data_IF_656951595270
#
_entry.id   IF_656951595270
#
_cell.length_a   1.000
_cell.length_b   1.000
_cell.length_c   1.000
_cell.angle_alpha   90.00
_cell.angle_beta   90.00
_cell.angle_gamma   90.00
#
_symmetry.space_group_name_H-M   'P 1'
#
loop_
_entity.id
_entity.type
_entity.pdbx_description
1 polymer ?
#
# COMPACT_ATOMS: atom_id res chain seq x y z
N UNK A 1 -19.53 19.99 -20.28
CA UNK A 1 -18.56 20.12 -20.46
C UNK A 1 -17.72 19.47 -19.31
N UNK A 2 -17.45 18.62 -18.73
CA UNK A 2 -17.11 18.46 -17.22
C UNK A 2 -15.50 19.00 -17.30
N UNK A 3 -15.21 20.03 -16.03
CA UNK A 3 -13.87 20.61 -16.28
C UNK A 3 -13.32 18.78 -15.93
N UNK A 4 -12.21 18.78 -16.68
CA UNK A 4 -10.94 17.78 -16.69
C UNK A 4 -10.37 17.63 -15.31
N UNK A 5 -10.20 17.13 -14.72
CA UNK A 5 -9.37 16.93 -13.57
C UNK A 5 -8.55 16.75 -13.56
N UNK A 6 -8.04 18.23 -13.38
CA UNK A 6 -6.16 18.57 -13.48
C UNK A 6 -5.45 18.33 -12.21
N UNK A 7 -5.63 17.75 -11.19
CA UNK A 7 -5.18 17.53 -9.66
C UNK A 7 -3.71 16.85 -9.99
N UNK A 8 -3.70 15.83 -10.75
CA UNK A 8 -2.79 15.28 -11.00
C UNK A 8 -1.99 15.64 -11.69
N UNK A 9 -2.00 16.53 -12.97
CA UNK A 9 -1.26 17.03 -13.77
C UNK A 9 -0.19 18.58 -12.82
N UNK A 10 -1.16 18.95 -11.96
CA UNK A 10 -1.14 20.02 -10.83
C UNK A 10 -0.03 19.62 -9.64
N UNK A 11 -0.26 18.25 -9.57
CA UNK A 11 0.65 17.94 -8.07
C UNK A 11 1.90 17.28 -8.48
N UNK A 12 1.92 16.39 -10.50
CA UNK A 12 3.25 16.38 -10.30
C UNK A 12 4.32 17.37 -10.84
N UNK A 13 3.64 18.40 -11.04
CA UNK A 13 4.64 20.13 -11.12
C UNK A 13 5.24 20.24 -10.22
N UNK A 14 4.11 20.26 -8.91
CA UNK A 14 5.19 20.61 -7.99
C UNK A 14 6.46 20.37 -7.33
N UNK A 15 7.37 21.62 -6.97
CA UNK A 15 8.94 20.73 -7.12
C UNK A 15 8.72 20.49 -5.28
N UNK A 16 8.22 20.96 -4.72
CA UNK A 16 8.03 20.25 -3.11
C UNK A 16 7.60 18.77 -2.98
N UNK A 17 7.05 17.83 -4.35
CA UNK A 17 6.61 16.50 -3.74
C UNK A 17 8.16 15.69 -3.41
N UNK A 18 8.06 14.72 -2.76
CA UNK A 18 8.50 14.10 -3.08
C UNK A 18 8.54 12.36 -3.81
N UNK A 19 8.74 12.35 -4.87
CA UNK A 19 8.75 11.24 -5.64
C UNK A 19 8.79 9.97 -5.36
N UNK A 20 8.13 9.32 -5.14
CA UNK A 20 7.74 7.36 -4.84
C UNK A 20 7.53 7.73 -3.40
N UNK A 21 7.62 8.90 -2.24
CA UNK A 21 7.43 8.63 -0.88
C UNK A 21 6.07 7.53 -0.73
N UNK A 22 4.98 7.31 -1.69
CA UNK A 22 3.82 6.43 -1.42
C UNK A 22 3.95 5.21 -1.36
N UNK A 23 5.11 5.05 -1.53
CA UNK A 23 5.80 3.19 -1.79
C UNK A 23 6.33 2.88 -0.28
N UNK A 24 7.04 4.35 0.39
CA UNK A 24 7.34 3.90 1.61
C UNK A 24 6.08 4.09 2.68
N UNK A 25 4.72 4.02 2.06
CA UNK A 25 3.54 4.02 3.23
C UNK A 25 2.96 3.19 3.97
N UNK A 26 2.29 3.51 5.32
CA UNK A 26 2.06 2.73 6.37
C UNK A 26 -0.02 3.00 6.32
N UNK A 27 0.45 3.75 4.87
CA UNK A 27 -1.66 4.25 4.85
C UNK A 27 -2.04 4.80 6.08
N UNK A 28 -1.59 5.12 7.52
CA UNK A 28 -2.19 5.98 8.15
C UNK A 28 -2.14 7.75 8.29
N UNK A 29 -2.69 8.26 6.77
CA UNK A 29 -2.35 9.33 6.11
C UNK A 29 -2.83 10.30 7.03
N UNK A 30 -4.10 10.11 7.49
CA UNK A 30 -4.43 11.03 8.96
C UNK A 30 -3.90 11.73 10.13
N UNK A 31 -2.75 10.84 9.94
CA UNK A 31 -1.24 10.85 10.49
C UNK A 31 -0.38 11.53 10.07
N UNK A 32 0.23 11.08 8.58
CA UNK A 32 1.35 11.70 8.07
C UNK A 32 1.79 12.73 7.80
N UNK A 33 3.15 12.61 8.43
CA UNK A 33 3.63 14.27 7.86
C UNK A 33 3.74 14.20 6.74
N UNK A 34 3.60 13.62 5.87
CA UNK A 34 4.42 13.86 4.41
C UNK A 34 3.13 14.14 3.70
N UNK A 35 2.04 14.12 4.19
CA UNK A 35 0.77 14.63 3.03
C UNK A 35 0.28 15.45 1.68
N UNK A 36 1.24 17.05 2.27
CA UNK A 36 1.38 18.02 1.35
C UNK A 36 2.45 17.98 0.78
N UNK A 37 3.55 16.69 0.66
CA UNK A 37 4.65 16.45 -0.48
C UNK A 37 4.38 14.92 -1.17
N UNK A 38 3.32 14.34 -1.02
CA UNK A 38 3.09 13.09 -0.96
C UNK A 38 1.84 13.15 -1.93
N UNK A 39 2.41 12.35 -3.92
CA UNK A 39 1.16 12.70 -4.83
C UNK A 39 -0.08 11.79 -4.44
N UNK A 40 0.25 10.48 -4.39
CA UNK A 40 -1.05 10.00 -3.65
C UNK A 40 -1.89 10.20 -2.78
N UNK A 41 -1.50 11.37 -2.23
CA UNK A 41 -2.81 11.84 -1.33
C UNK A 41 -3.12 13.22 -1.65
N UNK A 42 -2.36 13.89 -2.06
CA UNK A 42 -2.69 15.09 -3.28
C UNK A 42 -3.43 14.79 -4.59
N UNK A 43 -3.64 13.69 -4.83
CA UNK A 43 -4.79 12.22 -5.79
C UNK A 43 -6.08 12.38 -5.48
N UNK A 44 -5.99 11.96 -3.62
CA UNK A 44 -7.01 11.65 -3.41
C UNK A 44 -8.69 11.83 -3.54
N UNK A 45 -9.16 11.38 -4.56
CA UNK A 45 -10.72 12.11 -4.51
C UNK A 45 -11.54 12.58 -3.49
N UNK A 46 -11.84 13.86 -3.34
CA UNK A 46 -12.97 14.44 -2.46
C UNK A 46 -13.42 13.52 -2.08
N UNK A 47 -14.24 13.53 -0.28
CA UNK A 47 -14.45 12.50 0.20
C UNK A 47 -15.82 12.05 0.07
N UNK A 48 -16.96 12.10 -1.05
CA UNK A 48 -17.37 12.07 -1.80
C UNK A 48 -17.84 10.47 -2.97
N UNK A 49 -16.44 10.00 -2.67
CA UNK A 49 -16.35 8.73 -3.88
C UNK A 49 -15.88 7.99 -2.91
N UNK A 50 -16.63 6.68 -2.56
CA UNK A 50 -16.42 5.33 -2.64
C UNK A 50 -15.70 4.86 -3.50
N UNK A 51 -14.37 4.14 -2.70
CA UNK A 51 -13.50 3.65 -3.83
C UNK A 51 -11.80 3.76 -3.60
N UNK A 52 -11.10 2.76 -3.65
CA UNK A 52 -9.89 2.71 -3.55
C UNK A 52 -9.17 4.11 -4.73
N UNK A 53 -8.59 4.47 -3.55
CA UNK A 53 -7.42 5.76 -3.94
C UNK A 53 -6.34 5.26 -5.27
N UNK A 54 -6.00 4.44 -5.49
CA UNK A 54 -5.01 3.60 -5.81
C UNK A 54 -5.72 3.68 -7.30
N UNK A 55 -6.74 3.26 -7.07
CA UNK A 55 -7.88 2.70 -9.05
C UNK A 55 -8.32 3.83 -9.14
N UNK A 56 -8.37 4.75 -8.51
CA UNK A 56 -9.14 6.26 -9.34
C UNK A 56 -7.79 7.44 -9.78
N UNK A 57 -6.62 6.89 -8.82
CA UNK A 57 -5.34 7.52 -9.67
C UNK A 57 -4.95 6.65 -11.13
N UNK A 58 -5.35 5.52 -11.23
CA UNK A 58 -4.19 4.66 -12.00
C UNK A 58 -5.79 5.07 -13.12
N UNK A 59 -6.79 4.98 -13.19
CA UNK A 59 -7.97 5.41 -14.32
C UNK A 59 -7.97 6.94 -14.40
N UNK A 60 -7.67 7.81 -13.98
CA UNK A 60 -7.49 9.29 -14.05
C UNK A 60 -5.88 9.38 -14.59
N UNK A 61 -4.73 8.38 -14.55
CA UNK A 61 -3.87 8.78 -15.41
C UNK A 61 -3.90 8.16 -16.60
N UNK A 62 -4.13 6.96 -16.64
CA UNK A 62 -4.96 5.97 -18.25
C UNK A 62 -5.50 6.65 -19.60
N UNK A 63 -6.84 7.66 -18.84
CA UNK A 63 -7.40 8.58 -19.34
C UNK A 63 -6.71 9.62 -20.12
N UNK A 64 -5.81 9.89 -18.70
CA UNK A 64 -4.80 11.17 -19.34
C UNK A 64 -4.00 10.81 -20.57
N UNK A 65 -3.48 9.51 -20.59
CA UNK A 65 -2.63 8.86 -21.23
C UNK A 65 -2.78 8.63 -22.77
N UNK A 66 -4.33 7.90 -23.15
CA UNK A 66 -5.30 7.68 -23.98
C UNK A 66 -5.60 8.88 -24.63
N UNK A 67 -5.79 9.62 -23.57
CA UNK A 67 -6.53 11.24 -24.53
C UNK A 67 -5.08 11.74 -25.17
N UNK A 68 -3.65 12.22 -24.52
CA UNK A 68 -2.15 12.56 -25.05
C UNK A 68 -2.08 11.74 -26.27
N UNK A 69 -2.50 10.19 -26.34
CA UNK A 69 -2.03 9.55 -27.52
C UNK A 69 -2.87 9.88 -28.80
N UNK A 70 -4.22 10.07 -28.37
CA UNK A 70 -5.16 10.19 -29.60
C UNK A 70 -4.90 11.97 -30.16
N UNK A 71 -4.93 12.59 -29.23
CA UNK A 71 -4.06 14.04 -29.71
C UNK A 71 -2.72 14.02 -30.48
N UNK A 72 -1.92 13.27 -30.10
CA UNK A 72 -0.74 13.05 -31.16
C UNK A 72 -1.21 12.16 -32.25
N UNK A 73 -1.87 11.58 -32.81
CA UNK A 73 -2.56 10.38 -33.74
C UNK A 73 -3.06 11.60 -34.73
N UNK A 74 -4.37 12.46 -34.18
CA UNK A 74 -4.83 13.48 -35.08
C UNK A 74 -4.17 14.39 -35.36
N UNK A 75 -2.75 15.01 -34.65
CA UNK A 75 -2.07 16.00 -34.97
C UNK A 75 -0.78 15.52 -36.25
N UNK A 76 -1.17 14.13 -36.38
CA UNK A 76 0.01 13.56 -37.39
C UNK A 76 1.80 12.91 -36.58
N UNK A 77 1.34 13.48 -35.25
CA UNK A 77 2.91 14.01 -34.44
C UNK A 77 3.51 12.33 -33.75
N UNK A 78 4.46 11.74 -34.34
CA UNK A 78 4.59 10.98 -33.47
C UNK A 78 4.30 10.55 -32.11
N UNK A 79 3.83 9.36 -31.79
CA UNK A 79 3.18 9.29 -30.15
C UNK A 79 5.05 9.30 -29.44
N UNK A 80 5.41 10.04 -28.11
CA UNK A 80 6.57 9.57 -27.61
C UNK A 80 6.59 8.31 -27.11
N UNK A 81 7.67 7.83 -27.04
CA UNK A 81 7.98 6.31 -27.11
C UNK A 81 7.85 5.84 -25.23
N UNK A 82 7.74 6.59 -24.63
CA UNK A 82 7.80 6.68 -23.61
C UNK A 82 6.22 6.12 -23.29
N UNK A 83 5.13 7.10 -23.67
CA UNK A 83 3.89 6.83 -23.55
C UNK A 83 3.48 5.74 -24.24
N UNK A 84 4.33 5.50 -25.38
CA UNK A 84 3.80 4.18 -25.89
C UNK A 84 3.64 2.82 -25.26
N UNK A 85 4.71 2.62 -24.70
CA UNK A 85 5.78 1.83 -24.05
C UNK A 85 5.02 1.54 -22.79
N UNK A 86 3.83 2.88 -21.81
CA UNK A 86 2.85 2.79 -20.96
C UNK A 86 1.89 2.34 -21.12
N UNK A 87 1.61 2.56 -21.89
CA UNK A 87 0.09 2.04 -22.53
C UNK A 87 0.01 0.59 -22.95
N UNK A 88 1.17 0.40 -23.60
CA UNK A 88 1.69 -1.44 -24.18
C UNK A 88 1.98 -1.94 -23.18
N UNK A 89 2.08 -1.28 -21.81
CA UNK A 89 2.48 -2.16 -20.59
C UNK A 89 1.80 -1.85 -19.20
N UNK A 90 0.38 -1.45 -19.64
CA UNK A 90 -0.23 -1.29 -18.45
C UNK A 90 -0.24 -2.36 -17.88
N UNK A 91 -0.22 -2.31 -16.34
CA UNK A 91 -0.64 -3.77 -15.53
C UNK A 91 -1.37 -3.40 -14.87
N UNK A 92 -2.66 -3.11 -15.37
CA UNK A 92 -4.13 -3.65 -15.85
C UNK A 92 -4.50 -4.75 -16.57
N UNK A 93 -4.17 -4.19 -17.52
CA UNK A 93 -4.05 -5.69 -18.67
C UNK A 93 -3.64 -6.87 -18.79
N UNK A 94 -2.59 -6.97 -17.58
CA UNK A 94 -2.01 -7.91 -16.95
C UNK A 94 -2.37 -8.31 -15.60
N UNK A 95 -3.69 -7.98 -15.11
CA UNK A 95 -4.30 -8.53 -13.82
C UNK A 95 -4.14 -9.88 -13.34
N UNK A 96 -3.43 -10.83 -13.29
CA UNK A 96 -2.82 -11.69 -12.43
C UNK A 96 -2.97 -11.95 -11.13
N UNK A 97 -3.63 -12.01 -10.50
CA UNK A 97 -2.72 -11.93 -8.85
C UNK A 97 -1.50 -12.96 -9.11
N UNK A 98 -0.57 -12.25 -8.96
CA UNK A 98 1.13 -12.93 -8.91
C UNK A 98 0.43 -13.76 -7.76
N UNK A 99 0.75 -15.17 -7.92
CA UNK A 99 0.70 -16.42 -7.13
C UNK A 99 2.35 -16.70 -7.23
N UNK A 100 2.55 -15.80 -5.69
CA UNK A 100 4.29 -16.11 -5.61
C UNK A 100 3.74 -17.25 -4.20
N UNK A 101 4.62 -18.38 -5.04
CA UNK A 101 4.78 -19.84 -4.00
C UNK A 101 5.97 -19.75 -3.21
N UNK A 102 5.40 -18.70 -2.03
CA UNK A 102 7.11 -18.32 -1.25
C UNK A 102 6.77 -18.87 -0.01
N UNK A 103 7.75 -19.33 1.22
CA UNK A 103 7.53 -19.56 2.72
C UNK A 103 6.95 -18.34 3.47
N UNK A 104 7.59 -16.88 2.98
CA UNK A 104 7.44 -15.78 3.74
C UNK A 104 5.92 -15.02 3.33
N UNK A 105 5.77 -15.55 1.88
CA UNK A 105 4.29 -14.55 1.25
C UNK A 105 3.42 -15.82 2.31
N UNK A 106 3.56 -16.83 2.10
CA UNK A 106 2.36 -18.09 3.30
C UNK A 106 2.48 -17.95 4.63
N UNK A 107 3.37 -17.23 5.25
CA UNK A 107 3.56 -16.92 6.73
C UNK A 107 2.84 -15.74 6.57
N UNK A 108 2.88 -14.91 5.97
CA UNK A 108 2.47 -13.28 6.17
C UNK A 108 0.81 -13.67 5.76
N UNK A 109 0.35 -14.19 4.63
CA UNK A 109 -0.82 -14.37 4.19
C UNK A 109 -1.42 -15.19 5.76
N UNK A 110 -1.02 -16.08 6.08
CA UNK A 110 -1.99 -16.86 7.40
C UNK A 110 -1.62 -15.40 8.50
N UNK A 111 -1.06 -14.84 8.86
CA UNK A 111 -0.83 -13.93 9.82
C UNK A 111 -2.60 -12.68 9.36
N UNK A 112 -2.66 -12.54 8.48
CA UNK A 112 -3.98 -11.51 7.81
C UNK A 112 -4.74 -12.45 8.16
N UNK A 113 -4.93 -13.65 7.66
CA UNK A 113 -6.51 -14.45 8.17
C UNK A 113 -6.57 -15.05 9.85
N UNK A 114 -5.72 -14.88 10.47
CA UNK A 114 -5.71 -15.01 11.85
C UNK A 114 -6.16 -13.94 12.81
N UNK A 115 -5.17 -12.87 12.29
CA UNK A 115 -6.20 -11.04 12.23
C UNK A 115 -6.90 -10.94 12.29
N UNK A 116 -7.28 -10.95 10.76
CA UNK A 116 -8.87 -10.72 10.43
C UNK A 116 -10.01 -11.86 11.11
N UNK A 117 -10.01 -12.81 11.28
CA UNK A 117 -10.84 -14.03 12.51
C UNK A 117 -10.95 -13.34 14.18
N UNK A 118 -9.54 -12.81 14.39
CA UNK A 118 -9.77 -12.20 15.57
C UNK A 118 -10.18 -11.25 16.20
N UNK A 119 -9.99 -10.07 15.00
CA UNK A 119 -11.07 -8.76 15.37
C UNK A 119 -12.63 -9.27 14.54
N UNK A 120 -13.01 -10.05 13.56
CA UNK A 120 -14.37 -10.50 13.57
C UNK A 120 -14.73 -10.89 14.77
N UNK A 121 -14.03 -11.46 15.95
CA UNK A 121 -14.75 -11.79 17.09
C UNK A 121 -14.49 -11.39 18.28
N UNK A 122 -13.95 -10.02 18.04
CA UNK A 122 -14.60 -9.08 19.04
C UNK A 122 -15.71 -8.44 18.69
N UNK A 123 -16.25 -8.00 20.21
CA UNK A 123 -17.75 -6.93 20.32
C UNK A 123 -17.68 -5.53 20.20
N UNK A 124 -16.45 -5.01 20.43
CA UNK A 124 -16.75 -3.67 20.62
C UNK A 124 -15.25 -3.19 19.59
N UNK A 125 -15.29 -3.55 17.92
CA UNK A 125 -14.91 -2.82 16.89
C UNK A 125 -15.44 -1.82 16.65
N UNK A 126 -14.84 -0.90 16.42
CA UNK A 126 -15.53 0.51 15.64
C UNK A 126 -15.85 0.40 14.72
N UNK A 127 -16.77 0.58 14.00
CA UNK A 127 -17.25 1.30 12.60
C UNK A 127 -15.82 1.49 11.40
N UNK A 128 -16.05 2.68 12.26
CA UNK A 128 -14.54 3.57 11.60
C UNK A 128 -13.47 3.43 12.86
N UNK A 129 -11.95 4.03 12.04
CA UNK A 129 -11.13 4.64 13.20
C UNK A 129 -11.20 5.63 13.35
N UNK A 130 -11.65 6.11 14.64
CA UNK A 130 -11.66 7.50 15.07
C UNK A 130 -10.44 8.08 15.75
N UNK A 131 -10.14 9.66 14.68
CA UNK A 131 -9.44 10.28 14.91
C UNK A 131 -9.63 10.17 15.99
N UNK A 132 -8.61 10.17 17.14
CA UNK A 132 -8.22 10.78 18.50
C UNK A 132 -7.12 11.69 19.12
N UNK A 133 -7.37 12.91 19.94
CA UNK A 133 -6.50 13.55 20.17
C UNK A 133 -5.20 13.06 21.07
N UNK A 134 -5.62 12.29 21.93
CA UNK A 134 -4.39 11.48 22.40
C UNK A 134 -2.93 10.56 21.17
N UNK A 135 -3.24 10.49 20.01
CA UNK A 135 -3.10 9.28 19.54
C UNK A 135 -3.91 8.15 19.72
N UNK A 136 -3.49 7.04 18.31
CA UNK A 136 -4.31 6.19 18.23
C UNK A 136 -3.90 4.94 19.32
N UNK A 137 -5.56 4.06 19.76
CA UNK A 137 -5.31 3.46 20.79
C UNK A 137 -4.11 1.80 20.21
N UNK A 138 -3.97 1.36 20.93
CA UNK A 138 -3.27 0.07 20.77
C UNK A 138 -4.40 -1.09 19.67
N UNK A 139 -5.49 -1.00 19.71
CA UNK A 139 -6.66 -1.57 19.19
C UNK A 139 -6.59 -0.81 17.66
N UNK A 140 -6.92 0.29 17.40
CA UNK A 140 -6.65 1.07 16.36
C UNK A 140 -5.10 0.72 15.27
N UNK A 141 -4.51 0.75 16.30
CA UNK A 141 -2.86 0.54 15.53
C UNK A 141 -3.20 -1.51 14.81
N UNK A 142 -3.68 -1.89 15.68
CA UNK A 142 -3.62 -3.21 14.92
C UNK A 142 -4.69 -3.54 14.02
N UNK A 143 -5.49 -2.94 14.37
CA UNK A 143 -6.61 -3.38 13.18
C UNK A 143 -6.06 -2.22 12.06
N UNK A 144 -5.18 -0.96 11.99
CA UNK A 144 -4.80 -0.50 10.85
C UNK A 144 -4.08 -1.36 9.90
N UNK A 145 -2.51 -2.39 10.71
CA UNK A 145 -1.91 -2.54 10.05
C UNK A 145 -1.79 -4.30 10.36
N UNK A 146 -3.02 -4.84 10.77
CA UNK A 146 -3.09 -5.97 10.64
C UNK A 146 -3.39 -6.86 8.77
N UNK A 147 -3.69 -6.07 8.02
CA UNK A 147 -3.80 -6.59 6.76
C UNK A 147 -2.44 -6.21 6.00
N UNK A 148 -2.31 -4.60 6.26
CA UNK A 148 -1.12 -4.00 5.72
C UNK A 148 0.37 -4.83 5.88
N UNK A 149 0.30 -5.23 6.77
CA UNK A 149 1.78 -6.11 6.83
C UNK A 149 1.77 -6.99 5.96
N UNK A 150 0.74 -8.09 5.59
CA UNK A 150 0.56 -9.15 4.72
C UNK A 150 1.11 -8.69 3.52
N UNK A 151 0.29 -7.03 3.07
CA UNK A 151 0.35 -6.84 1.61
C UNK A 151 1.84 -6.59 1.50
N UNK A 152 2.25 -5.80 2.41
CA UNK A 152 3.69 -5.08 2.64
C UNK A 152 4.88 -6.36 2.24
N UNK A 153 4.76 -7.83 2.95
CA UNK A 153 5.61 -8.57 2.58
C UNK A 153 5.39 -9.61 1.26
N UNK A 154 3.75 -9.31 0.61
CA UNK A 154 3.52 -9.83 -0.58
C UNK A 154 4.15 -8.92 -1.07
N UNK A 155 4.01 -7.36 -1.66
CA UNK A 155 5.05 -6.73 -2.67
C UNK A 155 6.58 -6.89 -2.20
N UNK A 156 7.61 -6.66 -1.34
CA UNK A 156 8.50 -7.38 -1.05
C UNK A 156 9.16 -8.58 -1.68
N UNK A 157 8.18 -9.81 -1.47
CA UNK A 157 8.92 -10.94 -3.00
C UNK A 157 8.26 -10.75 -3.36
N UNK A 158 6.86 -10.61 -3.73
CA UNK A 158 6.75 -10.22 -5.72
C UNK A 158 7.90 -9.32 -6.20
N UNK A 159 8.21 -8.40 -5.89
CA UNK A 159 8.94 -7.78 -6.47
C UNK A 159 10.66 -7.94 -6.24
N UNK A 160 11.19 -8.16 -5.58
CA UNK A 160 12.60 -9.03 -5.28
C UNK A 160 12.48 -10.64 -6.62
N UNK A 161 11.10 -11.50 -6.51
CA UNK A 161 11.14 -11.98 -7.54
C UNK A 161 11.32 -11.06 -9.36
N UNK A 162 10.63 -10.64 -8.85
CA UNK A 162 10.75 -9.71 -10.16
C UNK A 162 12.01 -8.73 -10.74
N UNK A 163 12.57 -8.29 -9.85
CA UNK A 163 14.07 -7.89 -9.61
C UNK A 163 14.85 -9.61 -10.00
N UNK A 164 15.20 -10.27 -9.67
CA UNK A 164 15.80 -11.21 -9.70
C UNK A 164 15.64 -11.84 -11.25
N UNK A 165 14.32 -11.81 -11.73
CA UNK A 165 14.30 -12.50 -13.45
C UNK A 165 14.67 -11.17 -13.93
N UNK A 166 14.87 -10.07 -13.75
CA UNK A 166 14.73 -8.75 -14.67
C UNK A 166 16.19 -7.96 -14.75
N UNK A 167 16.59 -8.09 -13.32
CA UNK A 167 18.10 -7.71 -12.94
C UNK A 167 17.61 -6.35 -12.73
N UNK A 168 16.42 -5.56 -12.99
CA UNK A 168 15.79 -4.57 -12.05
C UNK A 168 15.65 -3.81 -11.28
N UNK A 169 17.00 -2.88 -11.24
CA UNK A 169 17.21 -2.14 -10.13
C UNK A 169 16.01 -1.11 -8.87
N UNK A 170 15.26 -0.96 -9.99
CA UNK A 170 13.85 -0.14 -8.97
C UNK A 170 12.91 -0.98 -8.58
N UNK A 171 13.16 -2.41 -9.46
CA UNK A 171 12.05 -3.39 -8.69
C UNK A 171 12.73 -4.03 -7.35
N UNK A 172 14.24 -3.72 -7.36
CA UNK A 172 14.86 -4.68 -6.16
C UNK A 172 14.99 -3.00 -4.72
N UNK A 173 14.80 -2.26 -5.11
CA UNK A 173 14.41 -0.95 -4.13
C UNK A 173 13.28 -0.72 -3.57
N UNK A 174 12.42 -1.10 -4.39
CA UNK A 174 10.92 -1.18 -3.90
C UNK A 174 10.44 -2.87 -3.07
N UNK A 175 11.36 -3.37 -3.37
CA UNK A 175 11.48 -5.08 -2.52
C UNK A 175 11.94 -4.71 -0.94
N UNK A 176 13.14 -3.72 -0.91
CA UNK A 176 13.81 -3.28 0.30
C UNK A 176 12.76 -2.60 1.01
N UNK A 177 12.52 -1.66 0.35
CA UNK A 177 11.27 -0.80 1.21
C UNK A 177 10.32 -1.04 1.25
N UNK A 178 9.74 -1.97 0.43
CA UNK A 178 9.06 -2.63 0.87
C UNK A 178 8.58 -3.45 2.12
N UNK A 179 9.84 -4.60 2.52
CA UNK A 179 10.02 -4.98 3.47
C UNK A 179 10.63 -3.99 4.52
N UNK A 180 11.31 -3.50 4.77
CA UNK A 180 11.66 -2.02 5.89
C UNK A 180 9.92 -2.16 6.38
N UNK A 181 9.04 -1.15 5.41
CA UNK A 181 7.59 -0.75 6.36
C UNK A 181 7.13 -2.19 6.91
N UNK A 182 7.14 -2.98 6.15
CA UNK A 182 6.61 -4.32 6.57
C UNK A 182 7.07 -4.47 8.34
N UNK A 183 8.73 -4.81 8.41
CA UNK A 183 9.10 -4.73 9.63
C UNK A 183 8.65 -3.44 10.83
N UNK A 184 8.81 -2.10 10.51
CA UNK A 184 8.36 -1.11 11.22
C UNK A 184 7.04 -1.20 11.33
N UNK A 185 5.82 -1.94 10.75
CA UNK A 185 4.69 -2.42 11.14
C UNK A 185 4.27 -3.65 12.02
N UNK A 186 5.41 -4.50 11.68
CA UNK A 186 5.24 -5.61 12.36
C UNK A 186 5.29 -5.57 14.03
N UNK A 187 6.80 -4.61 14.14
CA UNK A 187 7.30 -3.48 15.20
C UNK A 187 6.34 -3.30 16.35
N UNK A 188 4.92 -1.93 15.14
CA UNK A 188 4.39 -1.34 15.94
C UNK A 188 3.09 -2.30 16.55
N UNK A 189 2.77 -3.43 15.56
CA UNK A 189 1.83 -4.65 15.74
C UNK A 189 1.78 -5.26 17.13
N UNK A 190 2.79 -6.14 17.10
CA UNK A 190 3.77 -6.15 18.22
C UNK A 190 3.65 -5.94 19.43
N UNK A 191 3.82 -4.00 19.47
CA UNK A 191 3.55 -4.03 20.86
C UNK A 191 2.14 -3.02 21.24
N UNK A 192 1.28 -3.22 20.23
CA UNK A 192 -0.17 -3.30 20.13
C UNK A 192 -0.46 -3.93 21.44
N UNK A 193 -0.30 -5.29 20.29
CA UNK A 193 -0.88 -6.50 20.81
C UNK A 193 -0.58 -6.74 21.98
N UNK A 194 0.87 -6.45 22.77
CA UNK A 194 1.84 -6.60 23.99
C UNK A 194 0.84 -5.73 24.71
N UNK A 195 0.73 -4.83 24.63
CA UNK A 195 -0.78 -3.91 25.44
C UNK A 195 -2.06 -4.14 25.85
N UNK A 196 -2.69 -4.76 24.47
CA UNK A 196 -3.59 -5.56 24.59
C UNK A 196 -3.83 -6.46 25.65
N UNK A 197 -2.47 -7.30 25.55
CA UNK A 197 -2.64 -8.88 26.18
C UNK A 197 -2.30 -8.69 27.93
N UNK A 198 -1.76 -7.32 28.63
CA UNK A 198 -1.80 -6.70 29.25
C UNK A 198 -3.39 -6.62 30.31
N UNK A 199 -4.28 -5.82 29.07
CA UNK A 199 -5.74 -5.29 29.46
C UNK A 199 -6.45 -7.20 29.70
N UNK A 200 -6.38 -7.69 28.49
CA UNK A 200 -7.03 -9.03 28.10
C UNK A 200 -6.27 -10.35 28.28
N UNK A 201 -6.00 -11.13 29.22
CA UNK A 201 -5.17 -12.68 28.98
C UNK A 201 -5.61 -13.35 27.85
N UNK A 202 -5.68 -13.29 26.52
CA UNK A 202 -5.95 -13.82 25.69
C UNK A 202 -5.07 -15.04 24.85
N UNK A 203 -5.24 -16.10 25.19
CA UNK A 203 -4.14 -17.26 24.04
C UNK A 203 -4.44 -16.68 22.69
N UNK A 204 -5.29 -16.36 21.83
CA UNK A 204 -5.12 -16.15 20.59
C UNK A 204 -4.32 -14.53 20.43
N UNK A 205 -3.95 -13.41 21.48
CA UNK A 205 -2.66 -12.73 21.18
C UNK A 205 -1.56 -13.19 20.93
N UNK A 206 -1.27 -14.09 22.00
CA UNK A 206 -0.03 -14.61 22.07
C UNK A 206 0.59 -15.46 20.91
N UNK A 207 -0.72 -16.06 20.07
CA UNK A 207 -0.50 -16.54 18.74
C UNK A 207 -0.39 -15.92 18.08
N UNK A 208 -1.11 -14.98 17.54
CA UNK A 208 -0.57 -13.55 16.77
C UNK A 208 0.56 -12.93 17.13
N UNK A 209 1.31 -12.47 18.17
CA UNK A 209 2.36 -12.37 18.31
C UNK A 209 3.80 -13.44 17.74
N UNK A 210 3.52 -14.61 18.77
CA UNK A 210 4.06 -15.50 17.95
C UNK A 210 3.98 -15.27 16.44
N UNK A 211 3.36 -15.28 15.55
CA UNK A 211 3.52 -15.14 14.15
C UNK A 211 4.37 -13.84 13.63
N UNK A 212 4.02 -12.92 14.20
CA UNK A 212 4.71 -11.53 13.75
C UNK A 212 5.92 -11.88 14.23
N UNK A 213 6.19 -12.25 15.62
CA UNK A 213 7.67 -12.51 16.03
C UNK A 213 8.72 -13.91 14.63
N UNK A 214 7.48 -14.94 14.17
CA UNK A 214 8.40 -14.89 13.01
C UNK A 214 8.27 -14.53 11.55
N UNK A 215 7.43 -13.73 10.93
CA UNK A 215 7.56 -12.72 9.92
C UNK A 215 9.03 -11.90 10.13
N UNK A 216 9.03 -11.53 11.49
CA UNK A 216 10.13 -10.83 11.50
C UNK A 216 11.66 -11.01 11.55
N UNK A 217 11.34 -12.72 11.87
CA UNK A 217 12.48 -12.93 11.58
C UNK A 217 12.78 -13.49 10.12
N UNK A 218 11.70 -13.82 9.46
CA UNK A 218 11.96 -14.77 8.46
C UNK A 218 12.34 -13.40 7.15
N UNK A 219 11.58 -12.12 7.46
CA UNK A 219 11.90 -10.90 7.03
C UNK A 219 13.30 -10.40 6.70
N UNK A 220 14.03 -10.61 8.01
CA UNK A 220 15.28 -9.86 8.45
C UNK A 220 16.56 -11.12 7.65
N UNK A 221 16.18 -12.40 7.12
CA UNK A 221 17.22 -13.15 7.30
C UNK A 221 17.40 -13.01 5.44
#
# INVERSE_FOLDING_TARGET
>A
MELTDLRFAKAVLDPTLIDGVYNACDQWCESCPLTARCLAFRCRPSADGDGDVYMHIAEAMDESMKALKDRHDAEGVPVPPGLAWLLANDPRNGSGVVLVDDPLERTGRQYVVQSAMYLMSRGDLPAEIPKRANGPTPLDVFIRYHFLIGAKVYRAVVMSSQAARSGDAAARDDADMAAKVALLLIDRSHDALELMHMDEGHARIDQLRAQLRRLRRELSA
#
